data_IF_734560060121
#
_entry.id   IF_734560060121
#
_cell.length_a   1.000
_cell.length_b   1.000
_cell.length_c   1.000
_cell.angle_alpha   90.00
_cell.angle_beta   90.00
_cell.angle_gamma   90.00
#
_symmetry.space_group_name_H-M   'P 1'
#
loop_
_entity.id
_entity.type
_entity.pdbx_description
1 polymer ?
#
# COMPACT_ATOMS: atom_id res chain seq x y z
N UNK A 1 11.98 2.65 7.51
CA UNK A 1 10.69 2.19 6.62
C UNK A 1 11.06 2.21 4.92
N UNK A 2 11.06 1.02 4.87
CA UNK A 2 11.23 1.58 3.21
C UNK A 2 10.43 -0.01 2.25
N UNK A 3 9.48 0.63 1.69
CA UNK A 3 8.31 0.16 0.90
C UNK A 3 8.94 0.28 -0.78
N UNK A 4 9.78 0.31 -1.32
CA UNK A 4 9.83 0.01 -3.20
C UNK A 4 10.45 -1.43 -3.45
N UNK A 5 10.88 -1.71 -3.99
CA UNK A 5 11.53 -3.07 -4.60
C UNK A 5 12.56 -3.28 -3.73
N UNK A 6 12.63 -4.53 -3.12
CA UNK A 6 13.97 -5.46 -2.38
C UNK A 6 14.77 -5.02 -2.88
N UNK A 7 14.92 -5.48 -4.19
CA UNK A 7 16.22 -5.76 -5.11
C UNK A 7 16.91 -4.63 -5.33
N UNK A 8 16.29 -3.39 -5.74
CA UNK A 8 16.62 -2.09 -6.12
C UNK A 8 17.37 -1.54 -4.99
N UNK A 9 16.63 -1.80 -3.73
CA UNK A 9 17.56 -1.64 -2.22
C UNK A 9 18.83 -1.95 -1.69
N UNK A 10 18.98 -3.08 -2.33
CA UNK A 10 20.26 -3.65 -2.65
C UNK A 10 21.12 -3.82 -3.63
N UNK A 11 20.95 -2.61 -4.52
CA UNK A 11 21.41 -2.34 -5.88
C UNK A 11 21.51 -3.67 -6.42
N UNK A 12 20.31 -4.18 -6.59
CA UNK A 12 20.16 -5.30 -7.70
C UNK A 12 21.50 -6.77 -6.99
N UNK A 13 22.14 -6.33 -6.36
CA UNK A 13 23.27 -7.37 -6.10
C UNK A 13 22.95 -8.71 -5.88
N UNK A 14 22.03 -9.46 -6.22
CA UNK A 14 21.31 -10.98 -6.52
C UNK A 14 20.40 -11.11 -7.77
N UNK A 15 20.85 -10.30 -8.07
CA UNK A 15 19.72 -9.95 -9.58
C UNK A 15 18.74 -9.20 -9.54
N UNK A 16 17.97 -8.79 -10.87
CA UNK A 16 16.53 -8.22 -10.73
C UNK A 16 15.94 -9.45 -10.48
N UNK A 17 14.43 -8.62 -9.58
CA UNK A 17 13.36 -9.35 -9.37
C UNK A 17 12.02 -8.98 -10.31
N UNK A 18 11.64 -9.84 -11.18
CA UNK A 18 11.27 -9.91 -12.15
C UNK A 18 9.44 -9.20 -12.38
N UNK A 19 9.34 -7.47 -12.48
CA UNK A 19 7.88 -7.35 -12.08
C UNK A 19 7.05 -6.96 -13.51
N UNK A 20 5.60 -7.43 -13.76
CA UNK A 20 5.07 -7.11 -14.99
C UNK A 20 4.74 -5.72 -14.68
N UNK A 21 4.76 -4.74 -15.57
CA UNK A 21 4.11 -3.39 -15.78
C UNK A 21 3.65 -3.17 -16.50
N UNK A 22 3.08 -1.36 -16.65
CA UNK A 22 1.66 -1.42 -17.14
C UNK A 22 1.89 -0.25 -17.65
N UNK A 23 1.60 -0.06 -18.93
CA UNK A 23 1.04 1.70 -19.86
C UNK A 23 -0.34 1.62 -19.89
N UNK A 24 -0.37 3.05 -19.42
CA UNK A 24 -2.00 3.62 -19.25
C UNK A 24 -2.16 4.29 -20.73
N UNK A 25 -2.78 4.51 -21.37
CA UNK A 25 -3.61 5.22 -22.05
C UNK A 25 -4.98 6.16 -21.93
N UNK A 26 -4.82 7.22 -21.23
CA UNK A 26 -6.52 7.63 -21.12
C UNK A 26 -6.65 8.44 -22.28
N UNK A 27 -7.89 8.58 -22.49
CA UNK A 27 -9.01 8.98 -23.28
C UNK A 27 -9.98 9.98 -22.39
N UNK A 28 -10.64 11.28 -23.01
CA UNK A 28 -11.53 12.25 -22.85
C UNK A 28 -13.15 12.24 -24.00
N UNK A 29 -13.73 11.21 -23.74
CA UNK A 29 -14.71 11.44 -24.75
C UNK A 29 -16.19 12.42 -24.32
N UNK A 30 -16.83 12.72 -25.66
CA UNK A 30 -17.49 13.78 -25.47
C UNK A 30 -19.22 13.21 -25.27
N UNK A 31 -19.38 12.10 -24.37
CA UNK A 31 -20.47 11.33 -24.24
C UNK A 31 -20.65 11.12 -22.58
N UNK A 32 -21.76 10.72 -21.72
CA UNK A 32 -22.09 10.78 -20.72
C UNK A 32 -21.67 9.35 -20.24
N UNK A 33 -21.45 8.47 -21.10
CA UNK A 33 -21.08 7.23 -20.57
C UNK A 33 -20.56 6.07 -22.25
N UNK A 34 -19.37 5.61 -21.66
CA UNK A 34 -18.76 4.66 -22.93
C UNK A 34 -19.55 3.26 -22.57
N UNK A 35 -19.27 3.05 -21.57
CA UNK A 35 -19.61 1.19 -21.12
C UNK A 35 -20.78 1.02 -20.16
N UNK A 36 -20.85 -0.27 -20.07
CA UNK A 36 -22.46 -0.69 -18.88
C UNK A 36 -21.72 -0.52 -17.56
N UNK A 37 -20.47 -0.97 -17.46
CA UNK A 37 -19.80 -1.19 -16.35
C UNK A 37 -18.63 -0.40 -15.91
N UNK A 38 -17.79 -0.33 -14.72
CA UNK A 38 -16.92 0.08 -14.82
C UNK A 38 -15.32 -0.36 -15.44
N UNK A 39 -15.35 -1.65 -15.42
CA UNK A 39 -14.39 -2.37 -16.10
C UNK A 39 -14.56 -3.50 -17.02
N UNK A 40 -14.41 -3.20 -18.24
CA UNK A 40 -14.40 -4.40 -19.39
C UNK A 40 -13.28 -5.11 -19.89
N UNK A 41 -13.18 -5.82 -19.42
CA UNK A 41 -12.12 -7.41 -19.57
C UNK A 41 -12.02 -7.60 -21.56
N UNK A 42 -10.76 -7.30 -21.85
CA UNK A 42 -10.30 -7.89 -23.41
C UNK A 42 -9.71 -9.15 -23.26
N UNK A 43 -10.13 -10.61 -22.99
CA UNK A 43 -9.02 -11.89 -23.17
C UNK A 43 -8.64 -11.69 -24.33
N UNK A 44 -8.81 -11.84 -25.66
CA UNK A 44 -8.66 -12.13 -27.16
C UNK A 44 -8.45 -11.82 -27.95
N UNK A 45 -9.16 -10.13 -27.92
CA UNK A 45 -9.55 -9.38 -28.87
C UNK A 45 -8.52 -8.33 -29.63
N UNK A 46 -8.14 -7.77 -28.49
CA UNK A 46 -7.16 -6.33 -27.89
C UNK A 46 -5.86 -6.30 -27.64
N UNK A 47 -4.77 -5.64 -27.87
CA UNK A 47 -3.37 -5.33 -27.31
C UNK A 47 -3.78 -5.20 -25.77
N UNK A 48 -4.92 -3.95 -25.16
CA UNK A 48 -5.07 -3.74 -23.72
C UNK A 48 -5.71 -4.77 -23.61
N UNK A 49 -5.44 -5.22 -22.15
CA UNK A 49 -6.23 -6.07 -21.03
C UNK A 49 -7.70 -5.80 -20.99
N UNK A 50 -7.87 -4.30 -21.09
CA UNK A 50 -8.98 -4.21 -20.26
C UNK A 50 -9.40 -2.53 -20.35
N UNK A 51 -10.68 -1.95 -20.47
CA UNK A 51 -11.02 -0.39 -20.19
C UNK A 51 -11.78 0.32 -18.87
N UNK A 52 -11.00 0.43 -18.20
CA UNK A 52 -11.58 1.48 -16.96
C UNK A 52 -12.70 2.48 -17.38
N UNK A 53 -14.00 3.02 -17.12
CA UNK A 53 -14.09 4.31 -16.60
C UNK A 53 -14.81 4.26 -15.63
N UNK A 54 -13.85 5.59 -15.05
CA UNK A 54 -14.05 6.24 -13.86
C UNK A 54 -15.12 6.20 -12.91
N UNK A 55 -16.41 7.05 -14.06
CA UNK A 55 -17.51 7.59 -13.76
C UNK A 55 -18.20 6.52 -13.03
N UNK A 56 -18.48 5.39 -13.02
CA UNK A 56 -18.97 4.12 -12.63
C UNK A 56 -18.49 3.90 -11.06
N UNK A 57 -17.07 4.28 -10.89
CA UNK A 57 -16.30 4.28 -10.05
C UNK A 57 -16.38 5.08 -8.65
N UNK A 58 -16.51 6.50 -8.83
CA UNK A 58 -17.19 7.59 -8.49
C UNK A 58 -17.63 8.49 -8.37
N UNK A 59 -18.82 7.83 -9.04
CA UNK A 59 -20.46 8.39 -9.16
C UNK A 59 -20.62 9.89 -9.56
N UNK A 60 -19.66 10.16 -10.39
CA UNK A 60 -19.50 11.60 -10.90
C UNK A 60 -20.49 11.73 -12.00
N UNK A 61 -21.22 12.66 -11.99
CA UNK A 61 -22.12 13.17 -13.16
C UNK A 61 -21.14 14.68 -14.01
N UNK A 62 -21.24 13.87 -15.23
CA UNK A 62 -20.65 14.81 -16.39
C UNK A 62 -21.20 14.36 -17.84
N UNK A 63 -20.93 15.55 -18.81
CA UNK A 63 -21.28 15.19 -19.70
C UNK A 63 -20.43 14.63 -20.95
N UNK A 64 -19.38 14.62 -20.32
CA UNK A 64 -17.99 13.56 -20.77
C UNK A 64 -17.50 12.59 -19.38
N UNK A 65 -17.40 11.92 -20.45
CA UNK A 65 -16.49 10.24 -19.56
C UNK A 65 -14.98 10.22 -20.07
N UNK A 66 -14.06 9.65 -19.20
CA UNK A 66 -12.57 9.20 -18.54
C UNK A 66 -12.41 7.83 -18.57
N UNK A 67 -11.39 7.62 -19.58
CA UNK A 67 -11.57 6.26 -19.89
C UNK A 67 -9.82 6.37 -19.95
N UNK A 68 -9.25 4.69 -19.03
CA UNK A 68 -7.90 4.00 -19.46
C UNK A 68 -8.17 2.85 -19.79
N UNK A 69 -7.43 2.87 -20.80
CA UNK A 69 -7.04 1.78 -21.92
C UNK A 69 -5.83 1.18 -21.10
N UNK A 70 -5.42 -0.24 -20.76
CA UNK A 70 -4.26 -0.53 -19.67
C UNK A 70 -3.20 -2.31 -20.91
N UNK A 71 -2.14 -1.30 -21.02
CA UNK A 71 -1.40 -2.37 -21.73
C UNK A 71 -0.71 -3.10 -20.66
N UNK A 72 0.05 -4.47 -21.23
CA UNK A 72 0.52 -4.92 -20.10
C UNK A 72 2.03 -4.88 -20.98
N UNK A 73 3.41 -4.75 -19.84
CA UNK A 73 4.53 -4.03 -20.48
C UNK A 73 5.41 -4.62 -19.45
N UNK A 74 6.72 -5.09 -20.31
CA UNK A 74 7.98 -5.80 -19.12
C UNK A 74 8.77 -4.54 -18.94
N UNK A 75 8.81 -4.05 -19.24
CA UNK A 75 9.41 -1.81 -19.30
C UNK A 75 8.31 -1.09 -18.34
N UNK A 76 9.32 -0.54 -17.37
CA UNK A 76 8.60 0.67 -16.81
C UNK A 76 8.66 0.50 -15.31
N UNK A 77 7.55 1.21 -14.19
CA UNK A 77 7.18 1.10 -13.21
C UNK A 77 6.72 -0.74 -12.51
N UNK A 78 7.41 -0.68 -11.71
CA UNK A 78 6.87 -2.54 -10.96
C UNK A 78 5.81 -2.42 -10.17
N UNK A 79 4.51 -2.99 -11.15
CA UNK A 79 3.41 -3.11 -10.69
C UNK A 79 3.12 -4.03 -10.30
N UNK A 80 3.53 -5.61 -10.75
CA UNK A 80 2.88 -6.69 -10.47
C UNK A 80 3.78 -7.59 -9.81
N UNK A 81 4.48 -8.40 -8.94
CA UNK A 81 5.42 -9.86 -8.72
C UNK A 81 5.24 -10.59 -9.89
N UNK A 82 6.09 -11.36 -10.51
CA UNK A 82 5.85 -12.44 -11.28
C UNK A 82 5.99 -13.72 -10.06
N UNK A 83 4.77 -14.62 -9.97
CA UNK A 83 4.83 -15.83 -8.85
C UNK A 83 5.45 -16.85 -10.01
N UNK A 84 6.39 -17.41 -9.58
CA UNK A 84 7.21 -18.67 -10.49
C UNK A 84 8.21 -18.72 -9.40
N UNK A 85 8.70 -20.35 -8.69
CA UNK A 85 9.54 -21.00 -8.18
C UNK A 85 11.00 -20.17 -8.00
N UNK A 86 11.53 -19.84 -9.03
CA UNK A 86 12.92 -19.23 -9.24
C UNK A 86 12.91 -17.73 -8.59
N UNK A 87 11.77 -17.23 -9.06
CA UNK A 87 11.72 -15.66 -8.54
C UNK A 87 11.08 -15.65 -6.91
N UNK A 88 10.47 -16.62 -6.59
CA UNK A 88 10.46 -17.03 -4.87
C UNK A 88 11.77 -17.17 -4.33
N UNK A 89 12.71 -17.75 -4.90
CA UNK A 89 13.96 -18.43 -4.78
C UNK A 89 15.05 -17.43 -4.96
N UNK A 90 15.02 -16.12 -5.60
CA UNK A 90 15.54 -15.34 -5.38
C UNK A 90 15.38 -14.23 -4.30
N UNK A 91 13.79 -13.73 -4.29
CA UNK A 91 13.51 -13.26 -3.35
C UNK A 91 13.39 -13.64 -1.77
N UNK A 92 13.87 -14.74 -1.53
CA UNK A 92 14.46 -15.71 -0.54
C UNK A 92 15.55 -14.78 -0.03
N UNK A 93 16.49 -14.99 -1.08
CA UNK A 93 18.03 -14.52 -0.65
C UNK A 93 17.84 -12.62 -0.53
N UNK A 94 17.18 -12.19 -0.99
CA UNK A 94 17.05 -10.84 -0.89
C UNK A 94 15.85 -10.55 1.04
N UNK A 95 15.19 -11.38 1.15
CA UNK A 95 14.18 -11.66 2.74
C UNK A 95 15.60 -11.49 3.31
N UNK A 96 16.84 -12.67 3.58
CA UNK A 96 17.32 -12.99 4.22
C UNK A 96 18.34 -11.45 4.56
N UNK A 97 18.68 -10.97 3.51
CA UNK A 97 19.22 -9.30 3.68
C UNK A 97 18.66 -8.96 4.09
N UNK A 98 17.27 -8.57 4.25
CA UNK A 98 16.80 -7.57 4.65
C UNK A 98 16.58 -7.97 6.15
N UNK A 99 16.58 -9.26 6.27
CA UNK A 99 16.07 -9.46 7.71
C UNK A 99 17.91 -9.21 8.35
N UNK A 100 18.48 -9.42 8.33
CA UNK A 100 19.79 -8.80 8.55
C UNK A 100 20.09 -7.04 8.97
N UNK A 101 18.97 -6.42 8.60
CA UNK A 101 19.38 -5.07 8.68
C UNK A 101 18.48 -4.83 10.18
N UNK A 102 19.16 -4.40 10.93
CA UNK A 102 18.51 -3.77 12.36
C UNK A 102 17.75 -2.60 12.35
N UNK A 103 18.46 -1.58 11.19
CA UNK A 103 17.48 -0.20 11.27
C UNK A 103 16.31 -0.03 10.33
N UNK A 104 16.32 -1.09 9.61
CA UNK A 104 14.87 -0.65 8.25
C UNK A 104 14.00 -2.09 8.38
N UNK A 105 12.83 -1.35 8.28
CA UNK A 105 11.40 -2.25 8.13
C UNK A 105 11.24 -2.38 6.54
N UNK A 106 11.43 -3.67 5.76
CA UNK A 106 10.68 -3.95 4.17
C UNK A 106 8.89 -4.34 4.43
N UNK A 107 8.46 -3.33 3.92
CA UNK A 107 6.79 -3.56 4.52
C UNK A 107 5.90 -2.90 2.99
N UNK A 108 5.30 -3.75 2.68
CA UNK A 108 4.38 -3.33 1.74
C UNK A 108 4.50 -4.25 0.34
N UNK A 109 3.31 -3.84 -0.83
CA UNK A 109 3.35 -4.55 -2.19
C UNK A 109 5.32 -5.37 -2.71
N UNK A 110 6.07 -4.19 -2.89
CA UNK A 110 7.39 -4.50 -3.68
C UNK A 110 8.40 -4.84 -2.86
N UNK A 111 8.33 -4.10 -1.27
CA UNK A 111 9.61 -4.69 -0.89
C UNK A 111 9.08 -5.78 0.12
N UNK A 112 8.31 -6.65 -0.43
CA UNK A 112 8.07 -8.04 0.54
C UNK A 112 7.87 -8.70 -0.97
N UNK A 113 7.36 -8.13 -2.18
CA UNK A 113 7.80 -8.68 -3.47
C UNK A 113 6.31 -9.72 -3.17
N UNK A 114 5.45 -9.10 -2.61
CA UNK A 114 4.09 -10.08 -2.83
C UNK A 114 2.88 -9.44 -3.32
N UNK A 115 1.64 -9.95 -4.02
CA UNK A 115 0.57 -9.10 -4.56
C UNK A 115 -0.42 -9.33 -3.66
N UNK A 116 -0.60 -7.92 -3.38
CA UNK A 116 -1.57 -7.55 -2.05
C UNK A 116 -2.44 -6.27 -2.35
N UNK A 117 -3.47 -6.62 -1.86
CA UNK A 117 -4.78 -5.48 -2.12
C UNK A 117 -4.59 -4.46 -1.08
N UNK A 118 -5.08 -3.23 -1.13
CA UNK A 118 -5.04 -2.08 -0.74
C UNK A 118 -5.10 -2.23 1.14
N UNK A 119 -6.29 -3.03 1.44
CA UNK A 119 -6.87 -3.64 3.28
C UNK A 119 -5.49 -4.42 3.42
N UNK A 120 -4.98 -5.20 2.60
CA UNK A 120 -3.78 -6.50 3.02
C UNK A 120 -2.47 -5.50 3.53
N UNK A 121 -2.07 -4.45 2.41
CA UNK A 121 -0.90 -3.53 2.92
C UNK A 121 -0.81 -2.65 3.90
N UNK A 122 -3.07 -2.19 4.16
CA UNK A 122 -3.01 -1.31 5.70
C UNK A 122 -2.92 -2.19 6.95
N UNK A 123 -3.04 -3.63 7.11
CA UNK A 123 -3.45 -4.32 7.64
C UNK A 123 -1.96 -4.96 8.50
N UNK A 124 -0.92 -4.89 7.29
CA UNK A 124 0.43 -5.53 6.98
C UNK A 124 1.12 -3.88 7.59
N UNK A 125 0.51 -2.65 7.53
CA UNK A 125 1.07 -1.99 8.24
C UNK A 125 1.44 -1.58 9.63
N UNK A 126 0.00 -1.69 10.00
CA UNK A 126 -0.47 -1.49 11.61
C UNK A 126 0.71 -2.61 12.21
N UNK A 127 0.29 -3.91 11.37
CA UNK A 127 0.63 -4.83 12.16
C UNK A 127 2.81 -4.65 12.52
N UNK A 128 3.30 -3.97 11.53
CA UNK A 128 4.47 -3.54 11.54
C UNK A 128 4.81 -2.42 12.69
N UNK A 129 4.23 -1.26 12.97
CA UNK A 129 3.93 -0.40 13.34
C UNK A 129 3.67 -1.24 15.15
N UNK A 130 2.65 -2.07 15.26
CA UNK A 130 2.44 -2.85 16.31
C UNK A 130 4.21 -3.29 17.17
N UNK A 131 4.99 -4.15 16.14
CA UNK A 131 6.17 -4.65 16.44
C UNK A 131 7.37 -3.28 16.69
N UNK A 132 6.80 -2.45 15.63
CA UNK A 132 8.14 -1.13 15.85
C UNK A 132 7.97 -0.63 17.61
N UNK A 133 6.86 -0.55 17.58
CA UNK A 133 6.48 0.32 19.32
C UNK A 133 6.86 -0.72 20.40
N UNK A 134 6.77 -1.67 20.16
CA UNK A 134 7.54 -3.29 21.29
C UNK A 134 9.09 -2.99 20.91
N UNK A 135 9.34 -2.55 20.20
CA UNK A 135 11.07 -2.47 19.72
C UNK A 135 11.56 -1.26 20.44
N UNK A 136 11.00 -0.37 20.52
CA UNK A 136 11.36 1.12 21.31
C UNK A 136 11.63 1.12 23.04
N UNK A 137 12.52 1.56 23.73
CA UNK A 137 12.65 1.74 24.67
C UNK A 137 11.45 2.52 25.23
N UNK A 138 10.92 2.09 26.86
CA UNK A 138 9.46 2.44 27.04
C UNK A 138 9.87 4.12 27.58
N UNK A 139 9.37 4.76 26.98
CA UNK A 139 9.36 6.32 26.28
C UNK A 139 8.64 6.88 28.54
N UNK A 140 9.88 7.56 28.97
CA UNK A 140 9.73 8.14 30.26
C UNK A 140 8.27 8.66 30.00
N UNK A 141 7.81 8.09 31.37
CA UNK A 141 6.38 8.38 31.28
C UNK A 141 5.90 9.88 31.30
N UNK A 142 5.22 9.68 30.27
CA UNK A 142 4.60 11.10 30.74
C UNK A 142 3.41 11.65 31.74
N UNK A 143 4.11 11.24 33.16
CA UNK A 143 3.56 11.59 34.81
C UNK A 143 2.90 13.31 34.55
N UNK A 144 1.67 13.39 33.96
CA UNK A 144 1.52 14.66 33.63
C UNK A 144 -0.34 14.70 34.03
N UNK A 145 -1.18 15.10 35.23
CA UNK A 145 -1.95 15.57 35.04
C UNK A 145 -3.13 14.42 35.75
N UNK A 146 -2.85 13.87 36.57
CA UNK A 146 -3.95 13.52 37.87
C UNK A 146 -3.50 13.85 39.03
N UNK A 147 -2.97 14.77 39.12
CA UNK A 147 -3.64 15.90 40.93
C UNK A 147 -3.94 16.65 40.69
N UNK A 148 -5.60 16.93 39.89
CA UNK A 148 -6.41 18.09 40.64
C UNK A 148 -7.57 17.71 40.72
N UNK A 149 -7.90 16.56 41.77
CA UNK A 149 -9.42 15.98 42.61
C UNK A 149 -9.42 15.86 44.04
N UNK A 150 -8.32 16.11 44.22
CA UNK A 150 -8.03 15.89 46.12
C UNK A 150 -7.68 17.11 46.98
N UNK A 151 -8.63 18.12 46.81
CA UNK A 151 -8.96 19.24 47.47
C UNK A 151 -10.35 19.78 46.90
N UNK A 152 -11.44 18.87 47.26
CA UNK A 152 -13.01 20.05 47.43
C UNK A 152 -13.69 19.28 47.94
N UNK A 153 -13.36 18.84 49.15
CA UNK A 153 -14.61 18.93 50.41
C UNK A 153 -14.31 19.49 51.63
N UNK A 154 -14.38 20.77 51.88
CA UNK A 154 -14.74 20.98 53.11
C UNK A 154 -16.33 21.29 53.04
N UNK A 155 -16.60 20.02 53.71
CA UNK A 155 -18.00 20.32 54.37
C UNK A 155 -18.34 21.86 55.61
N UNK A 156 -18.96 23.03 55.56
CA UNK A 156 -19.46 23.45 56.30
C UNK A 156 -20.39 22.79 57.24
N UNK A 157 -20.33 22.88 58.53
CA UNK A 157 -21.56 22.27 59.50
C UNK A 157 -21.13 23.57 60.61
N UNK A 158 -22.45 24.49 60.25
CA UNK A 158 -22.77 25.38 61.47
C UNK A 158 -23.07 24.97 62.46
N UNK A 159 -23.24 25.24 63.51
CA UNK A 159 -23.82 24.71 64.76
C UNK A 159 -24.30 26.41 65.67
N UNK A 160 -25.89 25.90 65.68
CA UNK A 160 -26.59 26.97 66.32
C UNK A 160 -26.95 28.68 66.45
#
# INVERSE_FOLDING_TARGET
>A
IYTGPIDEYFDWSLGRLPYRSLRFEHETLDCEQFQPVAVVNYPQTENYTRITEYKHLTGQQSPKTSLTYEYPTDIGDPYYPVPRAENEGLYKRYEALAAACSDVWFVGRLATYRYYNMDQVVGQALATFARIQQSLPATGTVQMLTQRTMLGQHSEQFPT
#
